data_IF_864856819266
#
_entry.id   IF_864856819266
#
_cell.length_a   1.000
_cell.length_b   1.000
_cell.length_c   1.000
_cell.angle_alpha   90.00
_cell.angle_beta   90.00
_cell.angle_gamma   90.00
#
_symmetry.space_group_name_H-M   'P 1'
#
loop_
_entity.id
_entity.type
_entity.pdbx_description
1 polymer ?
#
# COMPACT_ATOMS: atom_id res chain seq x y z
N UNK A 1 17.91 -2.96 13.64
CA UNK A 1 16.66 -3.42 13.90
C UNK A 1 15.39 -2.87 13.18
N UNK A 2 14.94 -3.91 12.53
CA UNK A 2 14.44 -4.49 11.34
C UNK A 2 13.31 -3.70 11.49
N UNK A 3 12.34 -3.46 10.48
CA UNK A 3 11.32 -3.05 9.95
C UNK A 3 10.15 -3.84 9.84
N UNK A 4 9.98 -5.10 11.16
CA UNK A 4 9.30 -6.41 10.72
C UNK A 4 7.79 -5.99 10.96
N UNK A 5 7.11 -4.96 11.71
CA UNK A 5 6.07 -5.15 12.23
C UNK A 5 5.13 -4.08 11.51
N UNK A 6 5.61 -3.04 10.54
CA UNK A 6 4.44 -1.85 10.65
C UNK A 6 3.45 -2.17 10.15
N UNK A 7 2.73 -3.52 10.04
CA UNK A 7 1.55 -4.01 9.94
C UNK A 7 1.06 -4.30 8.17
N UNK A 8 2.17 -4.12 7.57
CA UNK A 8 1.76 -4.49 5.64
C UNK A 8 0.43 -5.98 5.20
N UNK A 9 0.66 -6.79 5.90
CA UNK A 9 0.31 -7.93 5.73
C UNK A 9 -1.05 -7.82 6.48
N UNK A 10 -1.16 -7.10 8.01
CA UNK A 10 -2.38 -6.87 8.25
C UNK A 10 -3.58 -5.95 7.76
N UNK A 11 -2.49 -4.92 7.02
CA UNK A 11 -3.83 -3.54 5.81
C UNK A 11 -4.06 -4.63 5.03
N UNK A 12 -3.26 -5.49 4.34
CA UNK A 12 -3.72 -6.35 3.15
C UNK A 12 -5.06 -6.97 3.63
N UNK A 13 -4.56 -8.35 4.84
CA UNK A 13 -5.85 -9.33 4.78
C UNK A 13 -7.26 -8.33 5.29
N UNK A 14 -6.58 -7.31 6.39
CA UNK A 14 -8.09 -6.40 6.33
C UNK A 14 -8.85 -6.42 5.32
N UNK A 15 -8.44 -5.88 4.45
CA UNK A 15 -8.93 -5.35 3.35
C UNK A 15 -9.39 -6.17 2.03
N UNK A 16 -9.29 -7.46 2.09
CA UNK A 16 -9.09 -8.73 1.58
C UNK A 16 -10.31 -9.68 1.51
N UNK A 17 -10.00 -10.06 3.41
CA UNK A 17 -10.78 -10.97 3.77
C UNK A 17 -12.10 -10.62 5.14
N UNK A 18 -11.22 -9.41 5.27
CA UNK A 18 -11.85 -8.62 6.67
C UNK A 18 -11.21 -9.47 7.62
N UNK A 19 -10.36 -9.65 8.20
CA UNK A 19 -9.56 -10.61 9.05
C UNK A 19 -8.34 -9.88 9.22
N UNK A 20 -8.19 -10.18 10.66
CA UNK A 20 -6.85 -9.40 11.55
C UNK A 20 -6.73 -10.23 12.51
N UNK A 21 -5.63 -11.03 12.55
CA UNK A 21 -4.79 -11.63 13.28
C UNK A 21 -3.98 -11.08 14.54
N UNK A 22 -3.92 -11.36 15.74
CA UNK A 22 -3.06 -10.06 16.51
C UNK A 22 -1.72 -11.03 16.88
N UNK A 23 -1.53 -11.99 15.96
CA UNK A 23 -0.27 -12.89 16.02
C UNK A 23 0.55 -12.13 14.88
N UNK A 24 1.66 -12.08 15.35
CA UNK A 24 2.97 -11.62 14.48
C UNK A 24 2.90 -13.10 13.50
N UNK A 25 2.83 -12.81 12.19
CA UNK A 25 2.85 -13.48 11.06
C UNK A 25 4.03 -13.06 10.34
N UNK A 26 4.91 -12.91 10.63
CA UNK A 26 6.22 -12.43 9.55
C UNK A 26 6.29 -12.70 8.37
N UNK A 27 5.85 -11.92 6.96
CA UNK A 27 5.82 -12.53 5.62
C UNK A 27 7.23 -12.81 5.14
N UNK A 28 7.54 -14.56 5.10
CA UNK A 28 8.43 -14.71 4.30
C UNK A 28 8.16 -14.99 3.06
N UNK A 29 8.98 -13.75 2.24
CA UNK A 29 8.84 -14.15 1.08
C UNK A 29 7.70 -12.99 0.43
N UNK A 30 7.02 -13.27 -1.13
CA UNK A 30 6.13 -12.02 -1.64
C UNK A 30 5.01 -12.91 -1.35
N UNK A 31 3.92 -12.37 -0.73
CA UNK A 31 2.03 -12.82 -1.42
C UNK A 31 1.68 -12.13 -2.50
N UNK A 32 0.69 -13.03 -2.76
CA UNK A 32 -0.09 -12.33 -3.82
C UNK A 32 -1.34 -12.16 -3.56
N UNK A 33 -2.20 -11.22 -3.33
CA UNK A 33 -3.51 -11.65 -3.28
C UNK A 33 -4.86 -10.49 -4.24
N UNK A 34 -5.82 -11.20 -4.66
CA UNK A 34 -6.60 -10.10 -5.63
C UNK A 34 -7.70 -10.11 -5.14
N UNK A 35 -8.69 -8.68 -5.43
CA UNK A 35 -9.74 -8.45 -4.80
C UNK A 35 -10.11 -7.97 -6.23
N UNK A 36 -11.54 -8.13 -6.63
CA UNK A 36 -12.68 -7.15 -7.50
C UNK A 36 -13.22 -5.93 -6.74
N UNK A 37 -13.20 -4.97 -7.16
CA UNK A 37 -14.07 -3.87 -7.06
C UNK A 37 -14.50 -2.95 -7.90
N UNK A 38 -15.98 -2.56 -7.59
CA UNK A 38 -16.62 -1.76 -8.74
C UNK A 38 -16.09 -0.09 -7.95
N UNK A 39 -15.68 0.84 -9.32
CA UNK A 39 -15.12 2.19 -8.87
C UNK A 39 -15.86 2.95 -10.40
N UNK A 40 -16.95 3.47 -10.38
CA UNK A 40 -17.40 4.34 -11.74
C UNK A 40 -18.22 3.84 -12.69
N UNK A 41 -18.95 2.51 -11.91
CA UNK A 41 -19.79 1.12 -13.00
C UNK A 41 -18.74 0.36 -13.98
N UNK A 42 -17.35 0.69 -13.30
CA UNK A 42 -16.29 -0.48 -13.71
C UNK A 42 -15.60 -1.82 -12.73
N UNK A 43 -16.07 -3.11 -13.05
CA UNK A 43 -14.99 -3.69 -12.69
C UNK A 43 -14.03 -3.80 -12.56
N UNK A 44 -12.76 -3.49 -11.55
CA UNK A 44 -11.64 -3.53 -11.70
C UNK A 44 -11.09 -4.80 -10.69
N UNK A 45 -9.86 -5.21 -11.25
CA UNK A 45 -9.07 -6.48 -10.44
C UNK A 45 -8.32 -6.18 -10.21
N UNK A 46 -8.26 -5.98 -8.76
CA UNK A 46 -7.06 -5.34 -7.87
C UNK A 46 -6.05 -6.48 -7.58
N UNK A 47 -4.61 -6.50 -8.11
CA UNK A 47 -4.06 -7.28 -7.21
C UNK A 47 -2.67 -6.91 -6.64
N UNK A 48 -2.58 -7.13 -5.49
CA UNK A 48 -1.70 -6.60 -4.07
C UNK A 48 -0.83 -7.55 -3.94
N UNK A 49 0.45 -7.22 -3.88
CA UNK A 49 1.28 -7.94 -3.27
C UNK A 49 2.07 -7.40 -2.03
N UNK A 50 2.04 -8.62 -1.57
CA UNK A 50 2.52 -8.45 0.24
C UNK A 50 4.24 -8.68 0.18
N UNK A 51 4.83 -7.44 0.41
CA UNK A 51 6.47 -8.02 0.48
C UNK A 51 6.87 -7.68 1.84
N UNK A 52 7.93 -8.83 1.81
CA UNK A 52 8.68 -8.92 3.45
C UNK A 52 9.36 -7.33 3.68
N UNK A 53 9.22 -7.28 4.62
CA UNK A 53 10.06 -5.71 5.33
C UNK A 53 11.24 -5.97 5.59
N UNK A 54 11.24 -6.69 5.26
CA UNK A 54 13.25 -7.41 5.42
C UNK A 54 13.98 -6.46 4.38
N UNK A 55 15.47 -5.97 4.61
CA UNK A 55 15.89 -5.40 3.92
C UNK A 55 16.88 -6.51 3.07
N UNK A 56 16.80 -7.82 3.56
CA UNK A 56 17.67 -8.57 2.94
C UNK A 56 17.29 -9.35 1.35
N UNK A 57 15.44 -8.60 1.33
CA UNK A 57 14.63 -9.10 0.17
C UNK A 57 14.72 -7.86 -0.73
N UNK A 58 15.21 -6.75 -0.64
CA UNK A 58 15.43 -5.50 -1.35
C UNK A 58 15.72 -5.92 -2.54
N UNK A 59 16.34 -6.32 -3.01
CA UNK A 59 16.57 -6.80 -4.46
C UNK A 59 15.28 -7.46 -5.09
N UNK A 60 14.20 -8.35 -4.27
CA UNK A 60 13.40 -8.93 -4.88
C UNK A 60 12.28 -7.88 -4.73
N UNK A 61 12.42 -6.78 -4.02
CA UNK A 61 11.18 -6.22 -3.56
C UNK A 61 11.76 -4.65 -4.95
N UNK A 62 12.84 -4.19 -5.23
CA UNK A 62 12.96 -3.67 -6.28
C UNK A 62 12.55 -4.07 -7.85
N UNK A 63 12.54 -5.17 -8.21
CA UNK A 63 12.48 -5.33 -9.77
C UNK A 63 10.95 -5.50 -9.31
N UNK A 64 9.97 -5.20 -8.63
CA UNK A 64 8.40 -5.21 -8.71
C UNK A 64 8.25 -3.79 -9.06
N UNK A 65 8.96 -3.15 -8.31
CA UNK A 65 8.69 -1.63 -8.21
C UNK A 65 8.65 -1.02 -9.58
N UNK A 66 9.06 -1.84 -11.19
CA UNK A 66 9.03 -1.36 -12.15
C UNK A 66 7.79 -1.73 -13.06
N UNK A 67 6.92 -2.37 -12.70
CA UNK A 67 5.77 -2.91 -12.85
C UNK A 67 4.44 -2.30 -12.46
N UNK A 68 5.18 -1.90 -11.10
CA UNK A 68 3.70 -1.23 -9.91
C UNK A 68 2.94 0.26 -10.84
N UNK A 69 1.92 0.17 -10.83
CA UNK A 69 1.29 1.48 -10.81
C UNK A 69 0.77 1.91 -9.62
N UNK A 70 0.89 1.49 -8.86
CA UNK A 70 1.10 2.31 -7.51
C UNK A 70 1.74 1.92 -6.29
N UNK A 71 2.12 2.43 -5.40
CA UNK A 71 3.04 1.85 -4.15
C UNK A 71 2.66 2.46 -3.06
N UNK A 72 2.39 1.71 -1.81
CA UNK A 72 2.09 2.22 -0.57
C UNK A 72 2.99 2.58 0.11
N UNK A 73 3.90 2.85 0.84
CA UNK A 73 4.52 2.94 2.02
C UNK A 73 3.96 2.97 3.29
N UNK A 74 4.15 1.87 4.04
CA UNK A 74 3.58 2.38 5.40
C UNK A 74 4.68 2.50 6.73
N UNK A 75 4.05 3.15 7.56
CA UNK A 75 5.51 3.16 8.68
C UNK A 75 3.93 2.89 10.19
N UNK A 76 4.42 2.70 11.00
CA UNK A 76 3.92 2.58 12.70
C UNK A 76 3.79 3.97 13.08
N UNK A 77 3.21 4.42 13.86
CA UNK A 77 2.69 5.73 14.60
C UNK A 77 3.60 5.50 15.41
N UNK A 78 3.84 4.31 16.26
CA UNK A 78 4.19 4.50 17.56
C UNK A 78 5.85 3.49 17.18
N UNK A 79 6.32 4.10 16.23
CA UNK A 79 7.62 3.32 15.90
C UNK A 79 8.21 4.61 15.23
N UNK A 80 9.49 4.96 15.33
CA UNK A 80 9.96 6.61 15.02
C UNK A 80 10.70 5.85 14.00
N UNK A 81 11.71 4.60 14.32
CA UNK A 81 12.51 3.99 13.21
C UNK A 81 11.76 3.88 11.72
N UNK A 82 10.72 3.24 11.97
CA UNK A 82 9.60 3.09 10.64
C UNK A 82 9.04 4.73 9.31
N UNK A 83 9.37 5.34 10.34
CA UNK A 83 9.14 6.62 9.82
C UNK A 83 10.01 6.90 9.20
N UNK A 84 11.57 6.96 9.84
CA UNK A 84 12.70 7.69 9.70
C UNK A 84 13.10 6.82 8.14
N UNK A 85 12.35 5.76 8.18
CA UNK A 85 12.92 4.20 7.11
C UNK A 85 12.04 5.08 5.31
N UNK A 86 11.05 5.87 5.90
CA UNK A 86 10.52 5.99 4.49
C UNK A 86 11.23 7.07 3.65
N UNK A 87 12.38 7.71 4.14
CA UNK A 87 12.80 8.25 2.72
C UNK A 87 14.41 7.69 2.45
N UNK A 88 14.20 6.57 2.69
CA UNK A 88 15.08 5.47 2.43
C UNK A 88 14.10 4.91 1.07
N UNK A 89 13.22 4.71 1.67
CA UNK A 89 11.74 3.75 0.51
C UNK A 89 11.93 4.63 -0.76
N UNK A 90 11.32 6.11 -0.22
CA UNK A 90 11.25 7.20 -1.46
C UNK A 90 12.23 6.80 -2.22
N UNK A 91 14.10 7.19 -1.90
CA UNK A 91 14.72 7.09 -2.78
C UNK A 91 14.63 5.75 -3.65
N UNK A 92 14.81 4.60 -3.05
CA UNK A 92 14.38 3.21 -3.64
C UNK A 92 13.37 3.41 -5.29
N UNK A 93 11.71 4.01 -4.67
CA UNK A 93 10.85 3.85 -5.33
C UNK A 93 11.36 5.00 -6.63
N UNK A 94 11.75 5.92 -6.29
CA UNK A 94 12.48 7.47 -7.62
C UNK A 94 13.86 6.35 -7.76
N UNK A 95 14.40 5.39 -7.77
CA UNK A 95 15.55 5.06 -8.39
C UNK A 95 14.92 3.45 -9.36
N UNK A 96 13.51 3.45 -8.90
CA UNK A 96 13.68 1.36 -9.63
C UNK A 96 12.41 1.41 -9.54
N UNK A 97 11.15 2.67 -9.61
CA UNK A 97 10.15 2.93 -10.05
C UNK A 97 9.73 2.89 -11.32
N UNK A 98 8.56 2.64 -11.86
CA UNK A 98 8.14 3.09 -13.11
C UNK A 98 7.63 4.50 -12.65
N UNK A 99 8.09 5.65 -13.65
CA UNK A 99 7.91 6.95 -14.40
C UNK A 99 6.40 6.93 -13.90
N UNK A 100 6.14 7.94 -13.23
CA UNK A 100 4.90 8.29 -12.67
C UNK A 100 3.79 7.34 -11.85
N UNK A 101 5.14 6.53 -11.43
CA UNK A 101 4.07 5.58 -10.25
C UNK A 101 2.87 6.34 -9.35
N UNK A 102 1.74 5.54 -9.30
CA UNK A 102 1.30 6.50 -7.97
C UNK A 102 1.86 6.18 -6.14
N UNK A 103 2.50 7.43 -5.87
CA UNK A 103 2.73 6.96 -4.20
C UNK A 103 1.89 7.18 -2.98
N UNK A 104 1.47 6.63 -2.21
CA UNK A 104 0.67 6.70 -0.89
C UNK A 104 1.76 6.58 0.49
N UNK A 105 1.25 7.19 1.25
CA UNK A 105 1.98 7.35 2.71
C UNK A 105 0.96 6.88 3.56
N UNK A 106 1.25 5.80 4.31
CA UNK A 106 0.01 5.34 5.64
C UNK A 106 0.65 5.33 6.51
N UNK A 107 0.08 6.05 7.83
CA UNK A 107 0.25 6.16 9.25
C UNK A 107 -0.51 4.52 9.81
N UNK A 108 0.02 3.29 9.96
CA UNK A 108 -0.88 2.53 10.57
C UNK A 108 -0.76 2.30 12.19
N UNK A 109 -1.54 1.66 12.74
CA UNK A 109 -1.55 1.32 13.98
C UNK A 109 -2.51 2.42 14.38
N UNK A 110 -3.34 3.46 14.20
CA UNK A 110 -3.89 4.30 14.96
C UNK A 110 -4.45 3.96 16.11
N UNK A 111 -4.83 2.71 15.88
CA UNK A 111 -6.19 1.96 17.48
C UNK A 111 -4.45 2.20 18.91
N UNK A 112 -3.71 2.23 18.50
CA UNK A 112 -2.78 2.84 19.62
C UNK A 112 -2.13 4.16 19.87
N UNK A 113 -3.10 4.84 19.98
CA UNK A 113 -3.27 6.33 20.06
C UNK A 113 -2.19 6.58 21.35
N UNK A 114 -2.52 6.11 22.43
CA UNK A 114 -1.92 6.51 23.89
C UNK A 114 -0.25 5.83 23.91
N UNK A 115 0.36 5.44 22.43
CA UNK A 115 1.56 4.27 22.35
C UNK A 115 2.20 5.85 21.18
N UNK A 116 1.70 6.84 20.95
CA UNK A 116 1.89 7.33 19.25
C UNK A 116 3.10 8.24 19.54
N UNK A 117 4.03 8.55 18.90
CA UNK A 117 4.87 8.64 18.90
C UNK A 117 5.69 9.47 17.63
N UNK A 118 4.47 9.06 16.66
CA UNK A 118 4.23 10.17 14.85
C UNK A 118 3.32 10.51 15.01
N UNK A 119 3.48 12.18 15.33
CA UNK A 119 1.85 12.68 14.84
C UNK A 119 1.35 13.06 13.72
N UNK A 120 0.16 13.03 13.47
CA UNK A 120 -0.48 13.07 11.85
C UNK A 120 0.27 14.01 11.49
N UNK A 121 0.20 15.31 11.68
CA UNK A 121 0.79 16.69 11.17
C UNK A 121 2.05 16.01 10.50
N UNK A 122 3.03 15.65 11.71
CA UNK A 122 4.59 14.63 10.83
C UNK A 122 4.31 13.95 9.65
N UNK A 123 3.44 12.98 9.71
CA UNK A 123 3.00 12.08 8.37
C UNK A 123 2.50 13.28 7.18
N UNK A 124 1.64 14.03 7.18
CA UNK A 124 0.90 15.24 6.36
C UNK A 124 2.11 15.60 5.79
N UNK A 125 2.93 16.77 6.90
CA UNK A 125 3.91 17.21 6.61
C UNK A 125 5.18 16.03 5.28
N UNK A 126 5.62 14.96 5.44
CA UNK A 126 6.23 13.76 5.04
C UNK A 126 5.50 13.76 3.57
N UNK A 127 4.25 13.28 3.44
CA UNK A 127 3.67 13.24 2.07
C UNK A 127 3.88 14.82 1.56
N UNK A 128 3.39 15.35 2.13
CA UNK A 128 3.45 17.10 1.30
C UNK A 128 4.48 17.33 1.24
N UNK A 129 5.74 17.21 1.55
CA UNK A 129 7.41 17.19 1.21
C UNK A 129 7.57 16.07 -0.45
N UNK A 130 6.52 15.12 -0.25
CA UNK A 130 6.82 14.27 -1.92
C UNK A 130 5.89 14.16 -2.46
N UNK A 131 4.77 15.31 -2.67
CA UNK A 131 3.44 15.63 -3.16
C UNK A 131 2.81 13.81 -3.49
N UNK A 132 2.67 13.18 -2.32
CA UNK A 132 1.58 12.45 -1.84
C UNK A 132 0.53 12.65 -1.18
N UNK A 133 -0.58 11.80 -1.56
CA UNK A 133 -1.33 11.39 -0.62
C UNK A 133 -0.68 10.58 0.14
N UNK A 134 -1.95 11.10 2.06
CA UNK A 134 -1.29 10.43 3.01
C UNK A 134 -2.71 10.07 3.93
N UNK A 135 -2.57 8.86 4.42
CA UNK A 135 -3.64 8.03 4.85
C UNK A 135 -3.34 7.98 6.40
N UNK A 136 -4.19 8.44 7.38
CA UNK A 136 -3.89 6.93 8.95
C UNK A 136 -4.62 5.99 8.75
N UNK A 137 -4.59 4.67 8.93
CA UNK A 137 -5.09 3.41 9.55
C UNK A 137 -5.19 2.69 10.62
N UNK A 138 -6.11 1.91 10.74
CA UNK A 138 -6.10 0.61 11.58
C UNK A 138 -6.64 -0.72 10.98
N UNK A 139 -5.45 -1.31 10.59
CA UNK A 139 -5.49 -2.34 10.20
C UNK A 139 -6.60 -3.37 11.47
N UNK A 140 -6.07 -3.11 12.66
CA UNK A 140 -7.28 -4.04 13.69
C UNK A 140 -8.59 -3.82 13.87
N UNK A 141 -9.09 -2.15 14.26
CA UNK A 141 -9.73 -1.85 14.04
C UNK A 141 -10.44 -1.27 12.98
N UNK A 142 -10.32 -1.87 11.37
CA UNK A 142 -10.35 -1.38 10.31
C UNK A 142 -11.27 -0.18 10.14
N UNK A 143 -10.26 0.67 10.36
CA UNK A 143 -10.16 2.12 10.49
C UNK A 143 -9.86 2.85 8.96
N UNK A 144 -10.33 3.44 7.76
CA UNK A 144 -9.85 4.15 6.91
C UNK A 144 -9.30 3.20 6.04
N UNK A 145 -9.37 1.62 5.93
CA UNK A 145 -8.89 0.44 5.02
C UNK A 145 -9.78 0.32 3.73
N UNK A 146 -10.97 0.57 3.82
CA UNK A 146 -11.61 1.14 2.45
C UNK A 146 -11.39 1.79 1.67
N UNK A 147 -11.61 2.84 2.17
CA UNK A 147 -11.11 4.41 1.66
C UNK A 147 -9.65 4.57 1.13
N UNK A 148 -8.76 3.78 2.11
CA UNK A 148 -7.44 3.82 1.43
C UNK A 148 -7.03 3.71 -0.09
N UNK A 149 -7.84 2.16 -0.24
CA UNK A 149 -7.89 1.02 -1.41
C UNK A 149 -8.85 1.85 -2.63
N UNK A 150 -9.83 2.15 -2.15
CA UNK A 150 -10.88 2.53 -3.16
C UNK A 150 -10.42 4.45 -3.95
N UNK A 151 -9.70 5.01 -3.03
CA UNK A 151 -9.20 6.28 -3.57
C UNK A 151 -8.12 6.19 -4.20
N UNK A 152 -6.93 5.00 -3.59
CA UNK A 152 -5.97 4.50 -4.95
C UNK A 152 -6.11 3.88 -6.15
N UNK A 153 -7.21 3.31 -5.86
CA UNK A 153 -8.03 3.22 -7.17
C UNK A 153 -8.38 3.72 -8.36
N UNK A 154 -9.16 5.22 -7.41
CA UNK A 154 -9.98 5.80 -8.15
C UNK A 154 -8.72 7.19 -8.58
N UNK A 155 -7.76 7.29 -8.55
CA UNK A 155 -6.34 8.39 -8.77
C UNK A 155 -5.55 7.69 -9.86
N UNK A 156 -5.75 6.10 -9.49
CA UNK A 156 -5.09 5.37 -11.28
C UNK A 156 -5.86 5.35 -12.15
N UNK A 157 -7.83 5.28 -12.05
CA UNK A 157 -8.05 5.07 -13.01
C UNK A 157 -8.29 6.62 -13.71
N UNK A 158 -8.56 7.59 -12.90
CA UNK A 158 -7.99 8.64 -13.64
C UNK A 158 -6.57 9.47 -14.19
N UNK A 159 -5.80 8.51 -14.10
CA UNK A 159 -4.41 8.79 -14.60
C UNK A 159 -4.39 8.18 -15.69
N UNK A 160 -4.99 7.22 -16.05
CA UNK A 160 -5.14 6.00 -17.07
C UNK A 160 -6.06 5.66 -17.55
N UNK A 161 -7.11 5.38 -18.68
CA UNK A 161 -8.16 4.77 -19.11
C UNK A 161 -8.53 3.52 -19.36
N UNK A 162 -7.08 3.46 -19.51
CA UNK A 162 -6.17 1.69 -19.17
C UNK A 162 -5.35 0.99 -18.20
N UNK A 163 -5.61 1.02 -17.06
CA UNK A 163 -4.81 0.42 -16.15
C UNK A 163 -5.19 -1.22 -15.52
N UNK A 164 -3.39 -1.22 -16.27
CA UNK A 164 -3.15 -2.85 -15.15
C UNK A 164 -2.23 -1.93 -14.10
N UNK A 165 -2.98 -2.51 -12.82
CA UNK A 165 -1.85 -1.64 -10.91
C UNK A 165 -1.17 -3.30 -10.99
N UNK A 166 0.31 -3.62 -10.38
CA UNK A 166 0.82 -4.36 -9.84
C UNK A 166 1.42 -3.85 -8.66
N UNK A 167 1.45 -4.47 -7.36
CA UNK A 167 1.93 -4.55 -6.02
C UNK A 167 3.10 -4.98 -5.42
N UNK A 168 3.93 -3.69 -4.67
CA UNK A 168 4.72 -4.43 -3.72
C UNK A 168 5.40 -4.29 -2.75
N UNK A 169 5.88 -4.67 -1.85
CA UNK A 169 5.99 -3.94 -0.93
C UNK A 169 5.05 -3.10 0.03
N UNK A 170 3.61 -3.28 -0.46
CA UNK A 170 2.73 -2.00 -0.37
C UNK A 170 2.63 -1.57 -1.74
N UNK A 171 2.77 -2.11 -3.07
CA UNK A 171 2.57 -1.65 -4.44
C UNK A 171 0.96 -2.06 -4.73
N UNK A 172 -0.07 -1.95 -5.40
CA UNK A 172 -1.03 -2.31 -5.80
C UNK A 172 -1.58 -2.52 -7.41
N UNK A 173 -1.94 -3.60 -7.98
CA UNK A 173 -2.07 -3.99 -9.18
C UNK A 173 -3.75 -4.55 -9.57
N UNK A 174 -3.77 -2.72 -10.51
CA UNK A 174 -5.20 -2.56 -10.80
C UNK A 174 -5.44 -3.67 -12.27
N UNK A 175 -6.18 -4.54 -12.46
CA UNK A 175 -6.24 -5.41 -14.29
C UNK A 175 -7.30 -4.81 -14.50
N UNK A 176 -7.66 -4.04 -15.72
CA UNK A 176 -8.63 -3.53 -15.91
C UNK A 176 -9.01 -4.71 -17.25
N UNK A 177 -9.56 -6.02 -17.17
CA UNK A 177 -10.44 -7.18 -18.04
C UNK A 177 -11.42 -6.37 -18.65
N UNK A 178 -11.11 -6.04 -19.57
CA UNK A 178 -11.96 -5.83 -20.89
C UNK A 178 -12.96 -7.38 -20.58
N UNK A 179 -14.09 -6.70 -20.24
CA UNK A 179 -15.36 -7.88 -20.35
C UNK A 179 -16.01 -7.69 -21.40
N UNK A 180 -15.74 -8.30 -21.95
CA UNK A 180 -16.31 -8.04 -24.09
C UNK A 180 -17.94 -8.80 -22.86
N UNK A 181 -18.63 -7.99 -22.93
CA UNK A 181 -20.06 -7.95 -22.88
C UNK A 181 -20.49 -8.03 -24.54
N UNK A 182 -20.76 -9.78 -24.87
CA UNK A 182 -21.46 -10.30 -26.07
C UNK A 182 -23.16 -9.49 -25.67
N UNK A 183 -23.07 -8.46 -26.63
CA UNK A 183 -24.56 -8.31 -26.45
C UNK A 183 -25.31 -8.86 -27.39
N UNK A 184 -26.17 -10.42 -26.58
CA UNK A 184 -27.22 -11.11 -26.82
C UNK A 184 -28.07 -10.03 -27.36
#
# INVERSE_FOLDING_TARGET
>A
SIDLSVGKSSVILRYIEDYFSGSLMSSIGVDFKTKQIEVNDRIIKMQIWDTAGHEKFRTITTSYYKSAHAIIVLYDITDESSFEHIKNWMIDIDKFGKQGVLKVLIGNKIDLEDNRKITKEAGESMANKYGIKFFEVSAKDNINIDELFLDTAKCLIEKNENVVVDEIGSSIVLNNNKINLKKS
#
